data_IF_708912871503
#
_entry.id   IF_708912871503
#
_cell.length_a   1.000
_cell.length_b   1.000
_cell.length_c   1.000
_cell.angle_alpha   90.00
_cell.angle_beta   90.00
_cell.angle_gamma   90.00
#
_symmetry.space_group_name_H-M   'P 1'
#
loop_
_entity.id
_entity.type
_entity.pdbx_description
1 polymer ?
#
# COMPACT_ATOMS: atom_id res chain seq x y z
N UNK A 1 15.15 -52.74 24.41
CA UNK A 1 14.92 -51.69 25.51
C UNK A 1 14.92 -50.28 24.51
N UNK A 2 14.32 -49.67 24.00
CA UNK A 2 13.92 -48.43 23.22
C UNK A 2 14.36 -47.61 24.65
N UNK A 3 15.28 -46.85 24.06
CA UNK A 3 15.90 -45.73 24.59
C UNK A 3 15.38 -44.25 25.07
N UNK A 4 14.38 -44.33 25.99
CA UNK A 4 13.09 -43.27 26.22
C UNK A 4 13.84 -41.35 26.67
N UNK A 5 14.98 -41.94 26.57
CA UNK A 5 15.90 -40.63 26.92
C UNK A 5 16.22 -39.54 25.44
N UNK A 6 15.86 -40.56 24.38
CA UNK A 6 16.66 -40.05 23.33
C UNK A 6 15.17 -39.14 22.90
N UNK A 7 13.67 -39.78 23.15
CA UNK A 7 12.68 -39.55 22.79
C UNK A 7 12.13 -37.84 23.38
N UNK A 8 12.43 -37.90 25.11
CA UNK A 8 12.61 -36.64 25.99
C UNK A 8 13.50 -35.67 25.62
N UNK A 9 14.76 -36.40 24.92
CA UNK A 9 15.28 -34.77 24.33
C UNK A 9 15.29 -34.11 22.67
N UNK A 10 14.27 -35.45 22.11
CA UNK A 10 13.32 -34.78 20.79
C UNK A 10 12.64 -33.84 21.28
N UNK A 11 11.48 -34.04 22.38
CA UNK A 11 10.62 -33.26 22.98
C UNK A 11 11.11 -32.11 23.43
N UNK A 12 11.88 -32.04 23.77
CA UNK A 12 12.58 -30.73 24.53
C UNK A 12 12.39 -29.27 23.49
N UNK A 13 13.45 -30.23 22.05
CA UNK A 13 13.95 -29.34 21.43
C UNK A 13 12.40 -28.81 20.50
N UNK A 14 11.43 -29.28 20.76
CA UNK A 14 10.06 -28.82 20.06
C UNK A 14 9.45 -27.85 21.14
N UNK A 15 9.66 -27.50 22.39
CA UNK A 15 9.19 -26.85 23.08
C UNK A 15 9.74 -25.20 23.42
N UNK A 16 10.89 -25.13 23.50
CA UNK A 16 11.51 -23.63 23.45
C UNK A 16 11.36 -22.71 22.33
N UNK A 17 10.78 -22.87 21.00
CA UNK A 17 10.37 -21.44 20.20
C UNK A 17 9.53 -21.45 20.19
N UNK A 18 8.72 -19.84 20.43
CA UNK A 18 7.52 -19.56 20.52
C UNK A 18 6.78 -19.90 18.98
N UNK A 19 5.50 -20.43 19.04
CA UNK A 19 4.92 -21.09 17.62
C UNK A 19 4.92 -20.09 16.45
N UNK A 20 5.05 -18.39 16.38
CA UNK A 20 4.92 -17.89 15.61
C UNK A 20 6.74 -17.64 15.05
N UNK A 21 7.82 -17.71 15.96
CA UNK A 21 9.25 -17.76 15.66
C UNK A 21 9.71 -18.82 14.75
N UNK A 22 8.90 -20.06 14.94
CA UNK A 22 9.00 -21.19 14.30
C UNK A 22 8.62 -21.22 12.95
N UNK A 23 7.18 -20.47 12.39
CA UNK A 23 6.70 -20.32 11.34
C UNK A 23 7.19 -20.18 10.52
N UNK A 24 7.53 -18.66 11.27
CA UNK A 24 8.55 -17.85 10.70
C UNK A 24 9.48 -18.06 9.80
N UNK A 25 10.35 -18.96 10.40
CA UNK A 25 11.32 -19.78 10.24
C UNK A 25 11.03 -20.70 8.94
N UNK A 26 10.10 -21.22 9.13
CA UNK A 26 9.64 -22.10 8.26
C UNK A 26 9.56 -21.67 7.34
N UNK A 27 8.71 -20.53 6.62
CA UNK A 27 8.55 -19.92 6.14
C UNK A 27 9.55 -19.30 5.17
N UNK A 28 10.82 -18.48 5.94
CA UNK A 28 11.84 -18.15 5.52
C UNK A 28 12.86 -19.42 5.11
N UNK A 29 12.87 -20.60 5.38
CA UNK A 29 13.51 -21.43 4.65
C UNK A 29 12.59 -21.89 3.60
N UNK A 30 11.59 -21.58 2.62
CA UNK A 30 11.01 -21.70 1.92
C UNK A 30 11.07 -20.90 0.79
N UNK A 31 11.59 -19.54 1.21
CA UNK A 31 12.22 -18.41 0.58
C UNK A 31 13.34 -19.27 -0.84
N UNK A 32 12.59 -18.69 -1.86
CA UNK A 32 13.88 -18.99 -2.85
C UNK A 32 15.00 -18.25 -3.19
N UNK A 33 16.52 -19.17 -3.33
CA UNK A 33 17.90 -18.31 -2.88
C UNK A 33 18.15 -17.36 -4.03
N UNK A 34 18.55 -16.62 -3.93
CA UNK A 34 18.94 -15.81 -4.74
C UNK A 34 19.65 -16.27 -5.89
N UNK A 35 19.44 -16.22 -7.17
CA UNK A 35 20.21 -16.98 -8.36
C UNK A 35 21.09 -16.15 -9.41
N UNK A 36 20.76 -14.77 -8.90
CA UNK A 36 21.28 -13.45 -10.27
C UNK A 36 22.50 -12.73 -9.57
N UNK A 37 23.37 -12.00 -10.25
CA UNK A 37 24.42 -11.30 -9.59
C UNK A 37 23.86 -9.60 -9.98
N UNK A 38 23.42 -9.70 -11.31
CA UNK A 38 23.20 -8.41 -12.13
C UNK A 38 21.84 -8.27 -12.24
N UNK A 39 21.79 -6.85 -12.05
CA UNK A 39 20.03 -6.50 -11.78
C UNK A 39 20.08 -5.23 -12.93
N UNK A 40 19.38 -4.66 -14.24
CA UNK A 40 19.49 -3.83 -14.99
C UNK A 40 17.92 -3.35 -15.39
N UNK A 41 17.76 -1.82 -15.88
CA UNK A 41 16.83 -1.52 -16.46
C UNK A 41 16.95 -1.53 -17.95
N UNK A 42 16.28 -2.86 -18.90
CA UNK A 42 16.44 -2.64 -20.14
C UNK A 42 14.95 -2.33 -21.14
N UNK A 43 15.14 -1.49 -21.99
CA UNK A 43 14.10 -1.32 -22.57
C UNK A 43 13.54 -2.54 -23.77
N UNK A 44 12.40 -2.39 -23.41
CA UNK A 44 11.83 -3.41 -24.74
C UNK A 44 10.71 -3.02 -25.19
N UNK A 45 9.77 -3.82 -26.28
CA UNK A 45 8.78 -3.10 -26.93
C UNK A 45 7.80 -2.78 -26.01
N UNK A 46 7.20 -1.51 -26.06
CA UNK A 46 6.01 -0.81 -25.07
C UNK A 46 6.23 -0.80 -23.63
N UNK A 47 7.92 -0.59 -23.45
CA UNK A 47 7.84 -0.23 -22.26
C UNK A 47 9.71 -0.57 -21.74
N UNK A 48 9.75 -0.58 -20.23
CA UNK A 48 10.84 -1.17 -19.71
C UNK A 48 10.68 -1.64 -18.43
N UNK A 49 11.70 -3.06 -18.88
CA UNK A 49 11.98 -3.99 -18.38
C UNK A 49 13.00 -4.58 -17.35
N UNK A 50 12.56 -5.43 -16.01
CA UNK A 50 14.03 -5.46 -14.92
C UNK A 50 14.40 -6.97 -15.81
N UNK A 51 16.22 -6.51 -15.67
CA UNK A 51 16.60 -8.22 -16.07
C UNK A 51 16.78 -8.56 -14.73
N UNK A 52 17.52 -9.64 -15.04
CA UNK A 52 18.53 -10.41 -13.94
C UNK A 52 19.25 -11.06 -14.54
N UNK A 53 20.43 -11.12 -14.56
CA UNK A 53 21.91 -11.59 -15.95
C UNK A 53 21.64 -11.71 -17.05
N UNK A 54 20.82 -10.36 -17.44
CA UNK A 54 19.97 -10.47 -18.88
C UNK A 54 19.00 -11.45 -18.99
N UNK A 55 18.18 -11.92 -18.29
CA UNK A 55 17.08 -12.51 -18.49
C UNK A 55 16.04 -11.87 -17.84
N UNK A 56 14.73 -11.53 -18.58
CA UNK A 56 13.76 -10.42 -18.34
C UNK A 56 12.98 -10.86 -16.72
N UNK A 57 12.27 -10.37 -16.00
CA UNK A 57 11.71 -10.77 -14.92
C UNK A 57 10.72 -10.99 -15.60
N UNK A 58 9.71 -12.22 -15.19
CA UNK A 58 8.29 -12.43 -14.83
C UNK A 58 7.52 -12.44 -13.86
N UNK A 59 6.48 -11.48 -14.09
CA UNK A 59 5.15 -11.96 -12.53
C UNK A 59 4.73 -13.40 -12.63
N UNK A 60 3.78 -13.52 -11.23
CA UNK A 60 3.81 -15.23 -11.24
C UNK A 60 2.51 -15.94 -12.12
N UNK A 61 2.11 -15.19 -12.61
CA UNK A 61 1.17 -15.43 -14.31
C UNK A 61 1.74 -15.53 -15.75
N UNK A 62 3.53 -15.49 -15.93
CA UNK A 62 4.32 -15.70 -16.59
C UNK A 62 4.49 -14.60 -16.98
N UNK A 63 3.14 -13.33 -17.03
CA UNK A 63 3.76 -12.34 -18.28
C UNK A 63 5.20 -11.76 -17.61
N UNK A 64 5.90 -10.53 -18.49
CA UNK A 64 6.63 -9.92 -18.66
C UNK A 64 6.72 -8.90 -17.51
N UNK A 65 7.23 -8.63 -16.70
CA UNK A 65 7.31 -7.42 -15.68
C UNK A 65 7.91 -6.70 -16.19
N UNK A 66 6.97 -5.86 -17.24
CA UNK A 66 7.22 -4.39 -17.97
C UNK A 66 6.12 -3.34 -16.96
N UNK A 67 7.17 -2.07 -17.13
CA UNK A 67 6.09 -0.72 -16.57
C UNK A 67 6.86 0.38 -17.91
N UNK A 68 5.97 1.08 -17.89
CA UNK A 68 6.16 2.26 -18.88
C UNK A 68 7.46 3.07 -18.88
N UNK A 69 7.51 3.52 -17.91
CA UNK A 69 8.81 4.51 -17.80
C UNK A 69 10.44 3.73 -17.10
N UNK A 70 11.67 3.91 -17.64
CA UNK A 70 12.90 3.84 -17.22
C UNK A 70 12.66 4.01 -15.29
N UNK A 71 12.35 5.45 -14.97
CA UNK A 71 11.96 5.21 -13.20
C UNK A 71 11.77 4.91 -12.74
N UNK A 72 9.82 3.86 -13.11
CA UNK A 72 9.23 2.90 -12.72
C UNK A 72 10.39 1.52 -12.11
N UNK A 73 10.60 1.12 -13.26
CA UNK A 73 11.28 0.01 -13.56
C UNK A 73 12.18 0.11 -12.61
N UNK A 74 13.48 1.10 -12.51
CA UNK A 74 14.25 1.09 -11.47
C UNK A 74 13.88 0.83 -10.40
N UNK A 75 12.51 1.44 -9.40
CA UNK A 75 11.77 1.60 -8.30
C UNK A 75 11.70 -0.29 -8.22
N UNK A 76 11.85 -1.23 -8.71
CA UNK A 76 11.25 -2.62 -8.98
C UNK A 76 12.99 -2.87 -8.92
N UNK A 77 13.87 -2.65 -10.05
CA UNK A 77 15.40 -3.23 -10.02
C UNK A 77 15.97 -2.90 -8.20
N UNK A 78 15.90 -1.60 -7.95
CA UNK A 78 16.27 -1.49 -6.80
C UNK A 78 15.52 -2.35 -5.49
N UNK A 79 14.69 -3.26 -5.27
CA UNK A 79 14.47 -4.27 -4.54
C UNK A 79 15.27 -5.61 -5.05
N UNK A 80 15.15 -6.24 -6.44
CA UNK A 80 16.26 -6.87 -6.36
C UNK A 80 17.18 -7.08 -6.20
N UNK A 81 17.97 -5.45 -6.13
CA UNK A 81 19.41 -5.46 -5.83
C UNK A 81 19.36 -5.85 -4.59
N UNK A 82 18.45 -5.32 -3.95
CA UNK A 82 18.67 -5.50 -2.39
C UNK A 82 18.19 -6.46 -1.62
N UNK A 83 18.34 -7.57 -2.76
CA UNK A 83 17.57 -8.88 -1.49
C UNK A 83 18.86 -9.17 -1.95
N UNK A 84 19.70 -10.04 -0.61
CA UNK A 84 20.79 -10.97 0.02
C UNK A 84 20.91 -12.22 -0.83
N UNK A 85 21.07 -13.40 0.62
CA UNK A 85 20.70 -14.78 0.16
C UNK A 85 19.63 -15.08 -0.21
N UNK A 86 18.33 -14.46 0.00
CA UNK A 86 16.98 -15.54 -0.23
C UNK A 86 16.35 -13.76 -1.21
N UNK A 87 14.98 -14.30 -2.15
CA UNK A 87 14.60 -13.53 -2.59
C UNK A 87 13.26 -13.31 -1.44
N UNK A 88 12.98 -12.49 -0.84
CA UNK A 88 12.12 -12.25 -0.03
C UNK A 88 10.82 -10.88 -0.44
N UNK A 89 9.77 -11.53 -0.75
CA UNK A 89 8.71 -10.78 -1.91
C UNK A 89 8.06 -9.95 -0.66
N UNK A 90 8.23 -10.08 1.00
CA UNK A 90 7.85 -9.27 2.02
C UNK A 90 8.83 -8.00 1.98
N UNK A 91 9.79 -8.27 1.57
CA UNK A 91 10.41 -6.60 1.12
C UNK A 91 10.83 -5.97 -0.05
N UNK A 92 9.74 -6.67 -0.99
CA UNK A 92 9.39 -6.25 -2.28
C UNK A 92 7.95 -5.71 -2.91
N UNK A 93 7.69 -4.58 -2.20
CA UNK A 93 6.18 -3.99 -2.15
C UNK A 93 6.04 -3.44 -3.67
N UNK A 94 7.17 -2.95 -4.37
CA UNK A 94 6.54 -2.38 -5.61
C UNK A 94 6.63 -3.63 -6.46
N UNK A 95 7.44 -4.32 -6.60
CA UNK A 95 7.32 -5.82 -7.29
C UNK A 95 6.21 -6.76 -7.18
N UNK A 96 5.65 -6.36 -6.00
CA UNK A 96 4.19 -6.77 -5.35
C UNK A 96 2.48 -5.98 -6.23
N UNK A 97 3.09 -4.86 -6.07
CA UNK A 97 2.35 -4.21 -6.43
C UNK A 97 1.96 -4.11 -7.91
N UNK A 98 3.26 -4.12 -8.76
CA UNK A 98 3.53 -4.01 -10.41
C UNK A 98 2.94 -5.64 -10.53
N UNK A 99 3.33 -6.93 -10.16
CA UNK A 99 2.42 -7.99 -10.30
C UNK A 99 1.47 -7.96 -9.94
N UNK A 100 0.70 -7.54 -9.19
CA UNK A 100 -0.84 -7.72 -8.88
C UNK A 100 -1.62 -6.89 -10.12
N UNK A 101 -1.04 -5.10 -10.62
CA UNK A 101 -1.43 -4.60 -12.05
C UNK A 101 -1.47 -5.55 -12.91
N UNK A 102 -0.10 -6.27 -13.36
CA UNK A 102 -0.17 -7.15 -14.23
C UNK A 102 -1.12 -8.23 -14.69
N UNK A 103 -0.95 -8.89 -13.97
CA UNK A 103 -1.75 -10.12 -13.45
C UNK A 103 -3.46 -10.02 -13.13
N UNK A 104 -3.94 -8.90 -12.61
CA UNK A 104 -4.87 -8.71 -11.67
C UNK A 104 -5.81 -7.65 -12.56
N UNK A 105 -5.27 -6.76 -12.42
CA UNK A 105 -5.64 -5.39 -12.28
C UNK A 105 -5.61 -5.22 -14.21
N UNK A 106 -4.80 -5.40 -14.98
CA UNK A 106 -5.03 -5.30 -15.88
C UNK A 106 -6.30 -5.94 -16.94
N UNK A 107 -6.78 -7.02 -15.93
CA UNK A 107 -7.88 -7.31 -16.64
C UNK A 107 -9.14 -7.16 -16.44
N UNK A 108 -9.08 -5.91 -15.55
CA UNK A 108 -10.40 -5.48 -15.20
C UNK A 108 -10.65 -4.02 -14.40
N UNK A 109 -9.41 -3.27 -15.04
CA UNK A 109 -9.35 -1.68 -14.75
C UNK A 109 -10.49 -1.04 -13.61
N UNK A 110 -11.41 -1.43 -14.27
CA UNK A 110 -13.15 -0.98 -14.25
C UNK A 110 -13.55 -1.63 -12.40
N UNK A 111 -13.50 -2.54 -12.33
CA UNK A 111 -13.68 -2.83 -11.05
C UNK A 111 -12.94 -1.82 -9.84
N UNK A 112 -11.53 -2.21 -10.32
CA UNK A 112 -10.71 -1.15 -9.39
C UNK A 112 -11.12 0.17 -9.37
N UNK A 113 -11.71 0.56 -9.96
CA UNK A 113 -12.01 2.16 -10.54
C UNK A 113 -13.41 2.32 -9.20
N UNK A 114 -13.27 1.08 -9.60
CA UNK A 114 -15.67 1.15 -8.87
C UNK A 114 -15.09 0.81 -7.40
N UNK A 115 -14.03 0.25 -7.14
CA UNK A 115 -13.90 -0.16 -5.59
C UNK A 115 -13.40 1.68 -5.08
N UNK A 116 -12.32 1.77 -5.74
CA UNK A 116 -11.74 3.52 -4.98
C UNK A 116 -12.89 4.58 -5.04
N UNK A 117 -13.98 4.23 -5.68
CA UNK A 117 -15.16 5.40 -5.69
C UNK A 117 -16.35 4.82 -4.72
N UNK A 118 -16.17 3.57 -4.15
CA UNK A 118 -16.27 3.00 -3.17
C UNK A 118 -15.93 3.64 -1.66
N UNK A 119 -14.86 3.63 -1.39
CA UNK A 119 -13.91 4.49 -0.81
C UNK A 119 -14.28 5.82 -0.60
N UNK A 120 -14.41 6.41 -1.42
CA UNK A 120 -14.76 8.17 -1.62
C UNK A 120 -16.04 8.18 -0.83
N UNK A 121 -17.05 6.91 -1.16
CA UNK A 121 -18.49 6.95 -0.67
C UNK A 121 -18.49 7.14 0.82
N UNK A 122 -17.45 6.65 1.34
CA UNK A 122 -17.26 6.66 2.73
C UNK A 122 -16.17 6.94 3.29
N UNK A 123 -15.29 8.40 2.86
CA UNK A 123 -14.29 8.49 3.54
C UNK A 123 -13.97 8.92 4.39
N UNK A 124 -12.52 8.39 4.90
CA UNK A 124 -12.36 8.87 6.26
C UNK A 124 -12.13 10.18 6.47
N UNK A 125 -11.74 11.28 5.72
CA UNK A 125 -12.10 12.59 6.06
C UNK A 125 -13.43 12.94 6.22
N UNK A 126 -14.69 12.30 5.63
CA UNK A 126 -15.75 12.91 5.72
C UNK A 126 -16.02 12.67 7.24
N UNK A 127 -15.78 12.02 8.15
CA UNK A 127 -16.16 11.39 9.53
C UNK A 127 -15.24 12.02 10.54
N UNK A 128 -16.29 13.29 11.01
CA UNK A 128 -15.09 13.70 12.41
C UNK A 128 -15.66 13.40 13.52
N UNK A 129 -14.97 13.75 14.49
CA UNK A 129 -14.87 13.50 15.63
C UNK A 129 -15.93 14.87 16.34
N UNK A 130 -17.00 14.64 17.32
CA UNK A 130 -17.64 15.13 17.71
C UNK A 130 -17.13 15.65 19.03
N UNK A 131 -15.84 15.08 20.26
CA UNK A 131 -15.42 15.14 20.65
C UNK A 131 -14.15 14.40 21.10
N UNK A 132 -13.13 14.71 22.24
CA UNK A 132 -12.96 15.97 22.62
C UNK A 132 -12.50 16.98 21.75
N UNK A 133 -12.83 18.68 21.89
CA UNK A 133 -12.56 19.33 21.27
C UNK A 133 -11.25 19.91 20.26
N UNK A 134 -10.19 19.41 21.26
CA UNK A 134 -8.87 19.51 20.88
C UNK A 134 -8.98 18.28 19.55
N UNK A 135 -9.12 17.14 19.66
CA UNK A 135 -9.34 16.03 18.41
C UNK A 135 -10.16 17.17 17.29
N UNK A 136 -11.25 17.47 17.59
CA UNK A 136 -12.00 18.00 16.37
C UNK A 136 -11.77 19.20 16.01
N UNK A 137 -10.73 20.00 16.66
CA UNK A 137 -10.29 21.06 16.22
C UNK A 137 -8.81 20.85 15.25
N UNK A 138 -8.07 19.93 15.71
CA UNK A 138 -6.80 18.99 15.07
C UNK A 138 -7.42 18.28 13.52
N UNK A 139 -8.94 18.07 13.59
CA UNK A 139 -9.19 17.28 12.07
C UNK A 139 -9.59 18.41 11.39
N UNK A 140 -10.19 19.08 12.01
CA UNK A 140 -10.97 20.47 11.05
C UNK A 140 -9.83 20.92 10.26
N UNK A 141 -8.41 21.59 11.53
CA UNK A 141 -7.23 22.20 10.55
C UNK A 141 -6.60 21.22 9.76
N UNK A 142 -6.19 19.93 9.91
CA UNK A 142 -5.47 18.91 8.82
C UNK A 142 -6.64 19.16 7.80
N UNK A 143 -7.85 18.18 7.96
CA UNK A 143 -8.46 17.79 6.87
C UNK A 143 -9.22 18.38 5.43
N UNK A 144 -9.86 19.45 6.68
CA UNK A 144 -10.84 20.78 6.11
C UNK A 144 -9.84 20.78 4.58
N UNK A 145 -8.55 21.39 4.65
CA UNK A 145 -7.91 21.72 3.06
C UNK A 145 -8.00 20.94 2.30
N UNK A 146 -7.90 19.24 2.12
CA UNK A 146 -8.11 18.17 1.50
C UNK A 146 -9.49 18.45 1.23
N UNK A 147 -10.59 18.68 1.88
CA UNK A 147 -12.40 18.62 1.48
C UNK A 147 -12.03 19.47 0.78
N UNK A 148 -11.70 21.19 1.27
CA UNK A 148 -11.94 22.07 -0.01
C UNK A 148 -10.99 22.18 -1.20
N UNK A 149 -9.70 21.24 -1.22
CA UNK A 149 -9.61 20.75 -2.61
C UNK A 149 -10.57 19.93 -3.35
N UNK A 150 -11.01 19.12 -2.67
CA UNK A 150 -11.99 18.08 -3.20
C UNK A 150 -13.50 18.80 -4.09
N UNK A 151 -13.61 19.80 -3.44
CA UNK A 151 -14.47 20.81 -3.86
C UNK A 151 -13.99 21.62 -5.30
N UNK A 152 -12.95 22.22 -4.84
CA UNK A 152 -12.59 22.96 -6.48
C UNK A 152 -12.39 22.04 -7.88
N UNK A 153 -12.57 20.25 -7.35
CA UNK A 153 -12.21 19.41 -8.60
C UNK A 153 -14.21 18.84 -8.56
N UNK A 154 -15.30 19.57 -8.61
CA UNK A 154 -16.27 19.78 -8.20
C UNK A 154 -16.80 18.55 -7.36
N UNK A 155 -16.34 17.60 -6.56
CA UNK A 155 -16.40 17.18 -6.01
C UNK A 155 -17.01 17.77 -4.66
N UNK A 156 -17.95 17.72 -3.75
CA UNK A 156 -18.44 18.63 -2.92
C UNK A 156 -19.14 17.58 -1.57
N UNK A 157 -18.02 16.94 -0.87
CA UNK A 157 -18.31 15.45 -0.04
C UNK A 157 -18.91 16.59 1.14
N UNK A 158 -20.07 15.51 1.33
CA UNK A 158 -20.73 16.00 3.12
C UNK A 158 -20.29 14.93 4.42
N UNK A 159 -20.00 16.08 5.39
CA UNK A 159 -19.22 15.84 6.39
C UNK A 159 -19.93 15.29 7.37
N UNK A 160 -20.23 14.34 8.31
CA UNK A 160 -20.62 13.73 9.30
C UNK A 160 -20.03 13.91 10.73
N UNK A 161 -20.64 14.10 11.49
CA UNK A 161 -19.94 14.14 13.14
C UNK A 161 -20.24 12.45 13.75
N UNK A 162 -19.48 12.46 14.71
CA UNK A 162 -19.29 11.24 15.57
C UNK A 162 -20.04 9.76 14.75
N UNK A 163 -20.86 9.10 15.11
CA UNK A 163 -21.04 7.39 14.55
C UNK A 163 -22.07 8.21 13.57
N UNK A 164 -23.06 8.83 12.81
CA UNK A 164 -24.05 8.99 11.98
C UNK A 164 -23.69 8.52 10.21
N UNK A 165 -23.91 7.35 10.09
CA UNK A 165 -23.39 7.39 8.69
C UNK A 165 -23.79 8.33 7.23
N UNK A 166 -23.12 9.05 6.67
CA UNK A 166 -23.58 9.56 5.84
C UNK A 166 -23.91 9.47 4.35
N UNK A 167 -24.84 9.37 3.68
CA UNK A 167 -24.73 9.18 2.18
C UNK A 167 -23.54 10.15 1.13
N UNK A 168 -22.70 9.73 0.64
CA UNK A 168 -22.24 11.30 -0.56
C UNK A 168 -22.87 11.24 -1.82
N UNK A 169 -23.26 12.53 -2.19
CA UNK A 169 -24.25 12.67 -3.36
C UNK A 169 -23.58 11.91 -4.42
N UNK A 170 -24.79 11.62 -5.50
CA UNK A 170 -24.08 11.14 -7.07
C UNK A 170 -23.13 11.99 -7.60
N UNK A 171 -23.20 13.63 -7.37
CA UNK A 171 -22.66 14.17 -8.05
C UNK A 171 -21.49 14.46 -7.66
N UNK A 172 -21.42 14.43 -6.46
CA UNK A 172 -20.09 14.55 -5.50
C UNK A 172 -18.95 12.98 -6.26
N UNK A 173 -19.83 11.91 -6.34
CA UNK A 173 -19.16 10.46 -6.45
C UNK A 173 -18.60 10.52 -7.89
N UNK A 174 -19.43 11.43 -8.80
CA UNK A 174 -19.42 11.25 -10.02
C UNK A 174 -18.39 12.29 -10.65
N UNK A 175 -18.43 13.45 -10.38
CA UNK A 175 -16.98 14.44 -10.29
C UNK A 175 -15.81 14.20 -9.51
N UNK A 176 -15.51 13.01 -8.66
CA UNK A 176 -14.69 12.96 -8.33
C UNK A 176 -14.18 12.04 -8.72
N UNK A 177 -15.13 11.01 -9.74
CA UNK A 177 -14.61 9.65 -10.74
C UNK A 177 -14.13 10.17 -11.97
N UNK A 178 -14.55 11.54 -11.96
CA UNK A 178 -14.05 11.71 -13.40
C UNK A 178 -12.60 11.88 -12.95
N UNK A 179 -11.97 12.76 -12.10
CA UNK A 179 -10.51 12.95 -12.09
C UNK A 179 -9.85 11.76 -11.57
N UNK A 180 -10.42 10.20 -11.12
CA UNK A 180 -10.08 8.70 -11.51
C UNK A 180 -10.36 8.46 -12.89
N UNK A 181 -10.64 8.46 -13.57
CA UNK A 181 -11.00 8.18 -14.96
C UNK A 181 -9.87 8.31 -15.72
N UNK A 182 -9.02 9.33 -15.15
CA UNK A 182 -8.06 10.25 -15.56
C UNK A 182 -6.85 9.08 -15.87
N UNK A 183 -6.68 8.05 -14.70
CA UNK A 183 -5.59 7.07 -14.48
C UNK A 183 -5.96 5.74 -14.80
N UNK A 184 -5.46 5.57 -16.15
CA UNK A 184 -5.64 4.37 -17.50
C UNK A 184 -4.79 2.84 -16.78
N UNK A 185 -3.77 3.67 -16.93
CA UNK A 185 -2.52 2.52 -16.11
C UNK A 185 -3.04 1.72 -14.95
N UNK A 186 -2.93 0.40 -15.14
CA UNK A 186 -3.17 -0.27 -14.25
C UNK A 186 -2.09 -0.35 -13.00
N UNK A 187 -0.78 0.13 -13.36
CA UNK A 187 -0.02 0.28 -12.07
C UNK A 187 -0.04 1.91 -11.66
N UNK A 188 -0.80 2.79 -12.14
CA UNK A 188 -0.88 3.89 -11.76
C UNK A 188 -2.61 3.37 -10.93
N UNK A 189 -3.47 2.60 -11.41
CA UNK A 189 -4.38 1.92 -10.54
C UNK A 189 -3.98 1.61 -9.25
N UNK A 190 -2.95 0.28 -9.49
CA UNK A 190 -2.83 -0.41 -7.98
C UNK A 190 -2.64 0.05 -7.23
N UNK A 191 -1.43 1.67 -7.75
CA UNK A 191 -0.94 2.92 -6.52
C UNK A 191 -2.01 3.66 -5.82
N UNK A 192 -2.67 4.07 -6.51
CA UNK A 192 -4.04 4.91 -6.05
C UNK A 192 -4.57 3.41 -5.13
N UNK A 193 -5.31 2.33 -5.48
CA UNK A 193 -6.04 1.63 -5.19
C UNK A 193 -5.36 1.37 -3.02
N UNK A 194 -4.43 0.66 -3.55
CA UNK A 194 -2.79 0.45 -2.50
C UNK A 194 -2.77 1.87 -1.40
N UNK A 195 -3.34 2.98 -2.04
CA UNK A 195 -2.68 4.26 -0.93
C UNK A 195 -4.24 4.46 -0.65
N UNK A 196 -5.12 4.43 -1.27
CA UNK A 196 -6.59 4.19 -0.87
C UNK A 196 -6.97 3.21 0.45
N UNK A 197 -6.63 2.13 0.37
CA UNK A 197 -6.96 1.01 1.40
C UNK A 197 -6.33 0.79 2.43
N UNK A 198 -4.78 1.88 2.31
CA UNK A 198 -3.72 2.12 3.31
C UNK A 198 -4.31 2.84 4.48
N UNK A 199 -5.09 4.33 3.49
CA UNK A 199 -5.34 5.54 4.40
C UNK A 199 -6.55 5.50 5.10
N UNK A 200 -7.69 4.57 4.00
CA UNK A 200 -9.29 4.70 4.37
C UNK A 200 -9.46 5.82 3.21
N UNK A 201 -8.94 6.86 2.70
CA UNK A 201 -9.31 7.29 2.01
C UNK A 201 -8.60 8.06 0.83
N UNK A 202 -9.78 7.69 -0.63
CA UNK A 202 -9.48 7.86 -1.82
C UNK A 202 -9.22 9.08 -2.23
N UNK A 203 -9.64 10.58 -1.60
CA UNK A 203 -9.57 12.16 -1.52
C UNK A 203 -8.13 12.01 -0.95
N UNK A 204 -7.34 11.13 -0.64
CA UNK A 204 -6.01 11.50 0.07
C UNK A 204 -5.20 10.86 -1.38
N UNK A 205 -5.70 9.48 -1.29
CA UNK A 205 -4.55 9.03 -2.38
C UNK A 205 -4.69 9.58 -3.96
N UNK A 206 -5.74 10.44 -4.15
CA UNK A 206 -5.72 11.51 -5.63
C UNK A 206 -4.78 12.75 -4.98
N UNK A 207 -5.16 12.93 -4.13
CA UNK A 207 -4.54 14.44 -3.50
C UNK A 207 -2.96 14.03 -3.95
N UNK A 208 -2.35 12.94 -3.32
CA UNK A 208 -1.16 12.70 -3.03
C UNK A 208 -0.83 12.10 -4.60
N UNK A 209 -1.47 11.83 -5.65
CA UNK A 209 -1.16 10.67 -7.42
C UNK A 209 -1.01 12.26 -8.16
N UNK A 210 -2.08 13.73 -7.71
CA UNK A 210 -2.14 14.91 -7.75
C UNK A 210 -1.01 16.01 -7.48
N UNK A 211 -0.57 15.61 -6.76
CA UNK A 211 0.69 16.34 -6.23
C UNK A 211 0.33 17.36 -5.27
N UNK A 212 -0.56 17.49 -4.47
CA UNK A 212 -1.08 18.33 -3.69
C UNK A 212 -0.66 18.21 -2.42
N UNK A 213 -0.35 17.11 -1.94
CA UNK A 213 -0.09 16.56 -0.76
C UNK A 213 0.99 15.70 -0.80
N UNK A 214 2.59 15.47 -0.14
CA UNK A 214 3.61 14.47 -0.31
C UNK A 214 2.93 13.54 0.27
N UNK A 215 3.27 12.04 0.02
CA UNK A 215 3.32 10.88 0.59
C UNK A 215 3.08 10.71 2.00
N UNK A 216 4.31 11.39 2.73
CA UNK A 216 4.27 11.32 3.98
C UNK A 216 3.70 12.61 5.18
N UNK A 217 2.89 13.24 4.32
CA UNK A 217 2.12 14.28 5.01
C UNK A 217 0.61 13.23 4.61
N UNK A 218 0.00 12.85 3.87
CA UNK A 218 -0.91 12.07 3.41
C UNK A 218 -0.95 10.69 3.88
N UNK A 219 -0.33 10.53 4.89
CA UNK A 219 0.52 9.28 5.61
C UNK A 219 -0.49 9.56 7.32
N UNK A 220 0.46 10.98 7.25
CA UNK A 220 0.07 11.58 8.67
C UNK A 220 -1.23 11.65 8.71
N UNK A 221 -2.04 12.69 7.75
CA UNK A 221 -3.19 12.71 7.92
C UNK A 221 -4.30 11.64 7.84
N UNK A 222 -4.32 10.76 7.57
CA UNK A 222 -4.96 8.89 7.74
C UNK A 222 -4.81 8.62 9.04
N UNK A 223 -3.92 9.09 10.01
CA UNK A 223 -3.30 8.73 11.28
C UNK A 223 -3.93 9.38 12.34
N UNK A 224 -4.36 10.80 11.74
CA UNK A 224 -4.56 11.80 13.09
C UNK A 224 -5.27 11.25 14.67
N UNK A 225 -6.31 10.19 14.27
CA UNK A 225 -7.24 9.81 15.09
C UNK A 225 -6.23 8.89 15.93
N UNK A 226 -5.50 7.66 15.31
CA UNK A 226 -4.17 7.10 15.60
C UNK A 226 -3.48 7.79 16.83
N UNK A 227 -2.85 8.86 16.24
CA UNK A 227 -2.18 9.87 16.79
C UNK A 227 -2.45 10.32 18.49
N UNK A 228 -3.99 10.41 17.89
CA UNK A 228 -4.36 11.06 19.23
C UNK A 228 -4.71 9.97 20.10
N UNK A 229 -4.62 9.01 19.61
CA UNK A 229 -4.93 7.77 20.59
C UNK A 229 -4.02 7.36 21.89
N UNK A 230 -2.75 7.42 20.76
CA UNK A 230 -1.29 7.10 21.09
C UNK A 230 -0.79 7.88 22.21
N UNK A 231 -1.23 9.79 22.10
CA UNK A 231 -0.85 10.44 22.51
C UNK A 231 -1.54 10.46 24.00
N UNK A 232 -2.84 9.69 24.21
CA UNK A 232 -3.40 9.69 25.36
C UNK A 232 -3.48 8.81 26.18
N UNK A 233 -2.89 7.11 25.36
CA UNK A 233 -2.95 6.55 26.02
C UNK A 233 -1.65 5.37 25.89
N UNK A 234 -0.86 5.97 25.42
CA UNK A 234 0.36 5.05 25.01
C UNK A 234 0.57 4.58 23.44
N UNK A 235 1.67 4.53 23.08
CA UNK A 235 1.81 3.40 21.92
C UNK A 235 1.69 1.58 22.56
N UNK A 236 0.90 1.35 21.46
CA UNK A 236 1.34 -0.46 21.48
C UNK A 236 2.27 -0.58 20.40
N UNK A 237 3.32 -0.96 20.37
CA UNK A 237 4.65 -1.78 19.96
C UNK A 237 3.87 -2.92 18.53
N UNK A 238 2.74 -3.71 18.67
CA UNK A 238 2.61 -4.57 17.72
C UNK A 238 1.85 -3.58 16.84
N UNK A 239 1.34 -2.53 16.87
CA UNK A 239 0.49 -1.58 16.39
C UNK A 239 1.07 -1.08 15.74
N UNK A 240 1.72 -0.03 16.61
CA UNK A 240 3.14 0.40 15.74
C UNK A 240 4.37 -0.05 14.82
N UNK A 241 4.75 -1.74 14.86
CA UNK A 241 4.93 -2.08 14.04
C UNK A 241 4.83 -2.34 12.49
N UNK A 242 3.13 -2.85 12.57
CA UNK A 242 2.18 -2.75 11.72
C UNK A 242 2.38 -1.95 10.86
N UNK A 243 1.82 -0.57 11.36
CA UNK A 243 1.80 0.49 11.06
C UNK A 243 3.36 1.18 10.39
N UNK A 244 4.14 0.79 10.70
CA UNK A 244 5.33 0.81 10.22
C UNK A 244 5.56 -0.17 8.67
N UNK A 245 5.09 -0.83 9.10
CA UNK A 245 5.10 -1.76 7.45
C UNK A 245 4.34 -1.20 6.66
N UNK A 246 2.91 -0.83 7.03
CA UNK A 246 2.10 -0.39 6.29
C UNK A 246 2.43 0.89 5.46
N UNK A 247 3.06 2.35 5.85
CA UNK A 247 3.83 3.08 5.97
C UNK A 247 4.82 2.95 5.27
N UNK A 248 6.01 1.78 5.21
CA UNK A 248 6.71 1.33 3.45
C UNK A 248 5.69 1.38 2.81
N UNK A 249 4.87 0.34 2.73
CA UNK A 249 3.43 0.04 1.41
C UNK A 249 3.04 1.52 0.58
N UNK A 250 2.89 2.23 1.43
CA UNK A 250 1.83 3.65 0.64
C UNK A 250 3.42 4.34 0.48
N UNK A 251 4.07 4.66 0.79
CA UNK A 251 5.74 5.60 0.16
C UNK A 251 5.82 4.55 -1.04
N UNK A 252 6.00 3.61 -1.17
CA UNK A 252 6.16 2.88 -2.34
C UNK A 252 5.05 2.70 -3.54
N UNK A 253 3.56 3.15 -2.69
CA UNK A 253 2.88 3.30 -4.36
C UNK A 253 2.72 4.87 -4.93
N UNK A 254 2.69 5.24 -3.50
CA UNK A 254 3.34 6.84 -3.94
C UNK A 254 4.84 7.19 -5.01
N UNK A 255 5.60 6.33 -4.44
CA UNK A 255 6.93 6.63 -5.48
C UNK A 255 6.70 6.35 -6.71
N UNK A 256 5.93 4.85 -6.79
CA UNK A 256 5.59 3.95 -8.41
C UNK A 256 4.39 5.32 -9.00
N UNK A 257 3.18 5.51 -8.96
CA UNK A 257 2.42 6.48 -9.41
C UNK A 257 3.21 7.89 -9.59
N UNK A 258 4.27 8.31 -9.07
CA UNK A 258 5.01 9.70 -8.92
C UNK A 258 6.17 9.12 -10.64
N UNK A 259 6.69 7.86 -10.94
CA UNK A 259 7.30 7.43 -11.75
C UNK A 259 7.08 6.99 -12.95
N UNK A 260 5.61 7.24 -12.92
CA UNK A 260 4.85 6.74 -13.84
C UNK A 260 4.65 7.83 -15.43
#
# INVERSE_FOLDING_TARGET
>A
MRDTLSDLEAGKQLSDENPIIRAQKLMQAQLPKRFYEQVEVAEVEGGFAVHLDGRPVKTPARSLLMLPTASAAEIVAEEFRAQEKVIDPGKMPATRLVNTAIDGIAQDPQAVLEDILRFAGTDLLCYRADAPQELVSRQTARWDPLIDWAETLGARFTLAEGVMHVEQSREAITAFGIHLSAFTDPIALASLHTMTTLTGSAIIALAIAKGEVSAEDGWTLAHIDEDWTTEQWGEDAEAAARRKARAVEMMIAARVIKAL
#
